data_IF_647318192286
#
_entry.id   IF_647318192286
#
_cell.length_a   1.000
_cell.length_b   1.000
_cell.length_c   1.000
_cell.angle_alpha   90.00
_cell.angle_beta   90.00
_cell.angle_gamma   90.00
#
_symmetry.space_group_name_H-M   'P 1'
#
loop_
_entity.id
_entity.type
_entity.pdbx_description
1 polymer ?
#
# COMPACT_ATOMS: atom_id res chain seq x y z
N UNK A 1 14.72 24.03 37.09
CA UNK A 1 13.00 24.80 36.98
C UNK A 1 12.91 25.08 35.71
N UNK A 2 12.60 24.32 34.80
CA UNK A 2 12.49 25.11 33.95
C UNK A 2 12.01 26.84 33.82
N UNK A 3 12.13 27.87 32.84
CA UNK A 3 12.11 29.21 33.13
C UNK A 3 10.44 29.50 32.97
N UNK A 4 10.13 30.34 34.06
CA UNK A 4 8.08 30.58 33.96
C UNK A 4 7.80 30.94 32.66
N UNK A 5 8.97 31.75 32.13
CA UNK A 5 8.89 32.65 30.54
C UNK A 5 8.87 31.34 29.13
N UNK A 6 9.05 30.04 29.74
CA UNK A 6 8.77 28.62 28.73
C UNK A 6 7.76 28.46 28.77
N UNK A 7 7.16 27.68 29.58
CA UNK A 7 5.80 27.63 29.81
C UNK A 7 4.53 28.32 28.85
N UNK A 8 4.84 29.80 29.24
CA UNK A 8 3.69 31.00 28.96
C UNK A 8 3.91 30.68 27.34
N UNK A 9 5.40 30.23 26.83
CA UNK A 9 5.53 30.29 25.67
C UNK A 9 4.95 28.97 24.80
N UNK A 10 5.04 28.35 25.66
CA UNK A 10 4.26 26.85 25.33
C UNK A 10 2.92 26.86 25.37
N UNK A 11 2.21 27.58 26.01
CA UNK A 11 0.88 27.41 26.23
C UNK A 11 0.47 28.33 25.12
N UNK A 12 1.15 29.41 24.67
CA UNK A 12 0.73 30.95 23.65
C UNK A 12 0.46 29.57 22.47
N UNK A 13 1.91 28.96 22.42
CA UNK A 13 1.90 28.05 20.32
C UNK A 13 0.88 27.14 20.71
N UNK A 14 0.54 26.72 21.88
CA UNK A 14 -0.95 25.11 22.43
C UNK A 14 -1.83 25.74 21.82
N UNK A 15 -2.58 27.09 22.04
CA UNK A 15 -3.42 27.46 21.95
C UNK A 15 -3.72 28.30 20.36
N UNK A 16 -2.63 28.39 19.75
CA UNK A 16 -2.77 28.73 18.40
C UNK A 16 -2.99 27.49 17.63
N UNK A 17 -2.09 26.42 17.94
CA UNK A 17 -2.55 25.19 17.28
C UNK A 17 -3.76 24.88 17.31
N UNK A 18 -4.08 24.82 18.26
CA UNK A 18 -5.75 24.26 18.65
C UNK A 18 -6.57 25.30 17.92
N UNK A 19 -6.78 26.40 17.95
CA UNK A 19 -7.60 27.55 16.73
C UNK A 19 -7.10 27.64 15.93
N UNK A 20 -6.22 26.86 14.89
CA UNK A 20 -5.64 26.38 13.84
C UNK A 20 -6.31 25.57 13.28
N UNK A 21 -6.52 23.93 14.08
CA UNK A 21 -6.99 22.97 13.78
C UNK A 21 -8.59 23.24 13.57
N UNK A 22 -9.32 23.90 14.75
CA UNK A 22 -10.77 24.32 14.93
C UNK A 22 -10.78 25.25 13.04
N UNK A 23 -10.46 26.30 13.12
CA UNK A 23 -10.58 26.60 11.92
C UNK A 23 -10.65 25.79 10.21
N UNK A 24 -9.53 25.31 10.28
CA UNK A 24 -9.59 24.68 9.09
C UNK A 24 -10.28 23.11 9.13
N UNK A 25 -10.65 22.73 10.46
CA UNK A 25 -12.04 21.66 10.23
C UNK A 25 -13.34 22.62 9.99
N UNK A 26 -13.80 23.62 10.24
CA UNK A 26 -14.75 24.06 9.73
C UNK A 26 -14.52 24.76 8.54
N UNK A 27 -13.52 25.11 7.66
CA UNK A 27 -13.02 25.03 6.35
C UNK A 27 -13.39 24.52 5.62
N UNK A 28 -12.95 23.13 6.42
CA UNK A 28 -13.03 21.34 5.36
C UNK A 28 -14.61 20.99 4.79
N UNK A 29 -15.48 21.43 6.49
CA UNK A 29 -17.15 21.34 6.17
C UNK A 29 -17.75 21.94 5.57
N UNK A 30 -17.28 23.59 5.57
CA UNK A 30 -18.00 24.60 4.67
C UNK A 30 -18.02 24.07 2.90
N UNK A 31 -16.28 23.70 2.74
CA UNK A 31 -16.13 22.89 1.84
C UNK A 31 -16.57 22.02 0.99
N UNK A 32 -16.78 20.66 1.89
CA UNK A 32 -17.16 19.32 1.29
C UNK A 32 -19.35 20.04 1.23
N UNK A 33 -19.52 20.97 2.13
CA UNK A 33 -21.33 20.92 1.83
C UNK A 33 -21.62 21.54 0.99
N UNK A 34 -20.32 22.41 0.55
CA UNK A 34 -20.69 23.78 -0.66
C UNK A 34 -20.33 22.76 -2.05
N UNK A 35 -19.70 21.68 -1.78
CA UNK A 35 -19.42 20.59 -3.08
C UNK A 35 -18.00 21.99 -3.44
N UNK A 36 -17.35 22.25 -3.00
CA UNK A 36 -16.02 23.01 -3.23
C UNK A 36 -15.33 22.71 -3.73
N UNK A 37 -14.08 23.21 -3.78
CA UNK A 37 -12.77 22.59 -4.97
C UNK A 37 -12.30 21.51 -4.22
N UNK A 38 -12.06 20.48 -4.35
CA UNK A 38 -11.08 18.88 -4.16
C UNK A 38 -9.99 19.42 -3.48
N UNK A 39 -9.20 20.16 -4.45
CA UNK A 39 -7.81 20.48 -4.20
C UNK A 39 -7.81 21.46 -2.86
N UNK A 40 -8.47 22.31 -2.35
CA UNK A 40 -8.76 22.93 -1.25
C UNK A 40 -9.03 22.26 -0.20
N UNK A 41 -9.98 21.52 -0.57
CA UNK A 41 -10.20 20.41 0.47
C UNK A 41 -9.21 19.85 1.03
N UNK A 42 -8.83 19.20 0.46
CA UNK A 42 -7.31 18.31 0.57
C UNK A 42 -6.51 19.21 1.15
N UNK A 43 -6.06 20.53 0.86
CA UNK A 43 -5.36 21.26 1.37
C UNK A 43 -5.93 21.68 3.05
N UNK A 44 -7.13 21.73 3.01
CA UNK A 44 -7.45 22.31 4.17
C UNK A 44 -7.35 21.37 5.41
N UNK A 45 -7.87 19.86 4.86
CA UNK A 45 -7.98 18.78 6.09
C UNK A 45 -5.97 18.49 5.86
N UNK A 46 -5.30 18.50 5.07
CA UNK A 46 -3.68 18.79 5.45
C UNK A 46 -3.28 19.69 6.79
N UNK A 47 -3.70 20.72 6.79
CA UNK A 47 -3.79 21.80 7.80
C UNK A 47 -4.61 21.35 9.24
N UNK A 48 -5.24 20.74 9.06
CA UNK A 48 -5.85 20.09 10.32
C UNK A 48 -5.00 18.50 10.85
N UNK A 49 -4.98 17.83 9.71
CA UNK A 49 -3.62 16.75 10.41
C UNK A 49 -2.23 17.49 10.66
N UNK A 50 -2.05 19.04 10.46
CA UNK A 50 -0.79 19.14 10.97
C UNK A 50 -1.01 20.42 12.18
N UNK A 51 -2.04 20.73 12.46
CA UNK A 51 -2.56 21.48 13.43
C UNK A 51 -2.58 20.61 15.14
N UNK A 52 -3.23 19.23 14.49
CA UNK A 52 -3.64 18.01 15.43
C UNK A 52 -2.25 17.57 16.16
N UNK A 53 -1.30 17.23 15.15
CA UNK A 53 -0.11 16.98 15.55
C UNK A 53 0.47 17.97 16.51
N UNK A 54 0.90 19.19 16.32
CA UNK A 54 1.34 20.50 16.81
C UNK A 54 0.49 20.69 18.02
N UNK A 55 -0.96 20.92 18.42
CA UNK A 55 -1.25 19.83 19.44
C UNK A 55 -0.72 19.30 20.42
N UNK A 56 -1.13 17.97 19.89
CA UNK A 56 -0.47 16.87 20.75
C UNK A 56 0.67 17.24 21.13
N UNK A 57 1.79 17.65 20.57
CA UNK A 57 3.27 17.61 21.31
C UNK A 57 3.40 18.50 21.71
N UNK A 58 2.98 19.99 21.40
CA UNK A 58 3.02 20.98 22.48
C UNK A 58 1.97 20.75 23.83
N UNK A 59 1.02 19.42 23.89
CA UNK A 59 0.31 19.04 25.37
C UNK A 59 1.54 18.21 25.70
N UNK A 60 2.03 17.15 25.45
CA UNK A 60 3.04 16.19 26.09
C UNK A 60 4.32 17.48 26.70
N UNK A 61 4.55 18.17 25.59
CA UNK A 61 5.66 19.45 26.71
C UNK A 61 4.95 20.28 27.39
N UNK A 62 3.85 20.52 27.41
CA UNK A 62 3.47 21.13 28.65
C UNK A 62 3.22 20.28 30.22
N UNK A 63 2.85 18.92 29.85
CA UNK A 63 3.16 17.96 30.88
C UNK A 63 4.16 17.83 31.57
N UNK A 64 5.29 17.51 30.66
CA UNK A 64 6.63 17.17 30.75
C UNK A 64 6.81 18.80 32.21
N UNK A 65 6.63 19.96 31.50
CA UNK A 65 7.20 21.44 32.23
C UNK A 65 6.26 21.59 33.63
N UNK A 66 4.69 21.43 33.52
CA UNK A 66 3.97 21.80 34.40
C UNK A 66 2.84 21.12 34.21
N UNK A 67 3.00 20.10 35.13
CA UNK A 67 1.86 18.83 35.63
C UNK A 67 0.84 19.34 36.37
N UNK A 68 0.82 20.53 36.78
CA UNK A 68 -0.42 21.28 37.55
C UNK A 68 -1.37 21.62 36.74
N UNK A 69 -1.00 21.46 35.27
CA UNK A 69 -1.41 22.37 34.91
C UNK A 69 -2.81 21.75 34.12
N UNK A 70 -3.17 20.65 33.95
CA UNK A 70 -3.68 19.82 33.48
C UNK A 70 -4.87 18.71 33.49
N UNK A 71 -6.09 19.66 34.18
CA UNK A 71 -7.47 19.01 34.60
C UNK A 71 -7.97 19.96 34.00
N UNK A 72 -7.96 20.99 33.02
CA UNK A 72 -8.97 21.29 32.77
C UNK A 72 -8.78 21.30 30.85
N UNK A 73 -7.64 20.79 30.61
CA UNK A 73 -7.10 21.11 28.93
C UNK A 73 -7.33 19.47 28.21
N UNK A 74 -7.30 18.48 28.67
CA UNK A 74 -7.47 17.23 28.51
C UNK A 74 -8.34 16.92 27.69
N UNK A 75 -9.43 16.85 28.64
CA UNK A 75 -11.14 17.44 28.01
C UNK A 75 -10.87 17.63 26.73
N UNK A 76 -10.53 18.95 26.23
CA UNK A 76 -10.66 19.53 24.87
C UNK A 76 -9.76 18.80 23.75
N UNK A 77 -8.29 17.86 23.94
CA UNK A 77 -8.02 17.13 23.45
C UNK A 77 -8.61 15.78 22.67
N UNK A 78 -9.33 15.13 23.81
CA UNK A 78 -9.98 14.45 23.29
C UNK A 78 -11.33 14.30 22.58
N UNK A 79 -12.18 15.89 22.88
CA UNK A 79 -13.25 16.05 22.45
C UNK A 79 -12.85 16.50 20.95
N UNK A 80 -11.69 17.42 20.64
CA UNK A 80 -11.25 18.14 19.53
C UNK A 80 -10.65 16.69 18.53
N UNK A 81 -9.80 15.83 19.03
CA UNK A 81 -9.25 14.43 18.30
C UNK A 81 -11.05 13.57 17.87
N UNK A 82 -11.88 13.55 18.45
CA UNK A 82 -13.30 12.95 17.98
C UNK A 82 -13.69 13.79 16.76
N UNK A 83 -13.49 14.89 16.78
CA UNK A 83 -14.07 16.16 15.74
C UNK A 83 -13.28 15.50 14.43
N UNK A 84 -11.80 16.09 14.82
CA UNK A 84 -11.13 16.06 13.46
C UNK A 84 -11.21 14.75 13.15
N UNK A 85 -11.16 13.43 13.47
CA UNK A 85 -11.53 12.05 13.13
C UNK A 85 -12.78 11.93 12.20
N UNK A 86 -13.74 12.56 12.89
CA UNK A 86 -14.76 12.99 11.86
C UNK A 86 -14.81 13.70 10.84
N UNK A 87 -13.97 14.81 10.50
CA UNK A 87 -14.33 16.12 9.58
C UNK A 87 -12.97 14.85 8.56
N UNK A 88 -11.93 14.33 9.23
CA UNK A 88 -11.14 13.57 8.28
C UNK A 88 -11.97 12.09 7.54
N UNK A 89 -12.51 11.77 8.15
CA UNK A 89 -13.38 10.93 7.36
C UNK A 89 -14.28 11.37 6.57
N UNK A 90 -15.60 12.56 6.79
CA UNK A 90 -15.82 13.15 5.48
C UNK A 90 -15.19 13.76 4.43
N UNK A 91 -14.23 14.01 4.75
CA UNK A 91 -12.71 14.32 3.63
C UNK A 91 -12.78 13.34 3.01
N UNK A 92 -12.29 11.96 3.60
CA UNK A 92 -11.93 10.77 2.82
C UNK A 92 -13.48 10.39 1.62
N UNK A 93 -14.49 10.42 2.00
CA UNK A 93 -15.89 10.31 1.11
C UNK A 93 -16.23 11.27 0.41
N UNK A 94 -15.65 12.19 0.27
CA UNK A 94 -15.85 13.43 -0.37
C UNK A 94 -15.28 13.59 -1.37
N UNK A 95 -13.74 13.26 -1.09
CA UNK A 95 -12.63 12.81 -2.54
C UNK A 95 -12.94 11.39 -2.52
N UNK A 96 -13.68 10.73 -2.71
CA UNK A 96 -14.42 9.63 -2.82
C UNK A 96 -15.40 9.67 -4.40
N UNK A 97 -16.53 10.27 -3.89
CA UNK A 97 -17.68 10.92 -4.27
C UNK A 97 -16.83 11.92 -5.54
N UNK A 98 -16.14 12.61 -5.33
CA UNK A 98 -15.31 13.49 -6.53
C UNK A 98 -14.91 13.15 -7.33
N UNK A 99 -14.16 11.71 -7.37
CA UNK A 99 -13.30 10.55 -8.70
C UNK A 99 -13.77 9.89 -9.29
N UNK A 100 -14.73 9.81 -8.52
CA UNK A 100 -16.30 8.36 -9.36
C UNK A 100 -16.45 9.17 -11.30
N UNK A 101 -15.95 8.36 -12.11
CA UNK A 101 -16.50 8.66 -13.51
C UNK A 101 -18.16 7.88 -13.74
N UNK A 102 -18.62 8.93 -13.99
CA UNK A 102 -19.76 8.06 -14.49
C UNK A 102 -19.78 7.75 -15.91
N UNK A 103 -20.42 6.43 -16.15
CA UNK A 103 -20.12 5.44 -17.41
C UNK A 103 -20.72 6.59 -18.70
N UNK A 104 -20.00 6.81 -20.03
CA UNK A 104 -20.25 7.21 -21.01
C UNK A 104 -21.15 7.07 -22.27
N UNK A 105 -21.84 7.95 -22.94
CA UNK A 105 -22.49 8.16 -23.86
C UNK A 105 -22.30 10.13 -24.33
N UNK A 106 -21.99 10.35 -25.80
CA UNK A 106 -21.58 9.80 -26.97
C UNK A 106 -20.65 10.21 -27.77
N UNK A 107 -20.52 9.68 -28.56
CA UNK A 107 -19.50 9.87 -30.03
C UNK A 107 -19.58 11.69 -30.20
N UNK A 108 -18.37 12.02 -30.77
CA UNK A 108 -17.73 12.48 -31.97
C UNK A 108 -16.87 13.11 -32.52
N UNK A 109 -15.88 12.64 -33.18
CA UNK A 109 -15.31 12.85 -34.18
C UNK A 109 -14.15 14.11 -34.47
N UNK A 110 -12.76 13.93 -34.54
CA UNK A 110 -11.69 15.23 -35.24
C UNK A 110 -11.20 16.38 -34.07
N UNK A 111 -9.46 16.61 -34.77
CA UNK A 111 -8.58 17.12 -34.30
C UNK A 111 -8.30 18.39 -35.24
N UNK A 112 -7.41 18.72 -35.36
CA UNK A 112 -6.53 19.75 -33.85
C UNK A 112 -6.37 21.28 -34.29
N UNK A 113 -5.77 21.61 -33.17
CA UNK A 113 -5.33 23.50 -33.34
C UNK A 113 -4.30 23.44 -32.00
N UNK A 114 -3.15 23.51 -32.42
CA UNK A 114 -1.93 23.94 -31.09
C UNK A 114 -2.22 25.39 -30.79
N UNK A 115 -1.89 25.67 -29.76
CA UNK A 115 -1.09 27.01 -29.10
C UNK A 115 -0.71 26.78 -27.65
N UNK A 116 0.39 26.90 -27.38
CA UNK A 116 0.96 27.08 -26.49
C UNK A 116 -0.11 27.67 -25.44
N UNK A 117 1.11 27.03 -23.62
CA UNK A 117 2.01 28.02 -22.96
C UNK A 117 2.40 27.30 -22.15
N UNK A 118 3.60 26.79 -21.79
CA UNK A 118 4.46 26.34 -20.76
C UNK A 118 4.44 27.08 -19.66
N UNK A 119 4.96 26.42 -18.22
CA UNK A 119 5.26 26.83 -17.33
C UNK A 119 5.15 25.40 -16.56
N UNK A 120 5.78 24.69 -16.81
CA UNK A 120 6.61 24.10 -14.93
C UNK A 120 6.02 23.21 -14.64
N UNK A 121 5.90 21.74 -14.65
CA UNK A 121 5.28 20.77 -14.30
C UNK A 121 6.62 20.06 -13.95
N UNK A 122 7.32 20.77 -12.65
CA UNK A 122 8.31 19.91 -11.55
C UNK A 122 7.65 20.18 -10.28
N UNK A 123 7.72 18.80 -9.48
CA UNK A 123 7.27 18.51 -7.81
C UNK A 123 5.45 18.61 -7.72
N UNK A 124 5.18 17.66 -8.26
CA UNK A 124 4.11 16.83 -7.37
C UNK A 124 4.65 15.32 -6.45
N UNK A 125 5.89 14.95 -6.85
CA UNK A 125 6.38 13.74 -6.23
C UNK A 125 6.57 13.76 -4.99
N UNK A 126 7.59 15.18 -4.19
CA UNK A 126 7.65 15.15 -3.13
C UNK A 126 7.37 15.12 -2.11
N UNK A 127 6.23 14.59 -1.86
CA UNK A 127 5.11 14.79 -0.66
C UNK A 127 4.42 13.24 -0.17
N UNK A 128 5.07 12.45 -0.78
CA UNK A 128 4.66 10.90 -1.03
C UNK A 128 5.67 10.18 -0.34
N UNK A 129 6.79 10.54 -0.58
CA UNK A 129 8.03 9.92 -0.16
C UNK A 129 8.53 10.59 1.52
N UNK A 130 8.34 9.48 2.11
CA UNK A 130 9.20 9.96 3.59
C UNK A 130 10.42 10.58 3.49
N UNK A 131 10.70 11.56 3.54
CA UNK A 131 11.87 12.30 3.78
C UNK A 131 13.06 12.14 4.98
N UNK A 132 13.76 11.02 4.88
CA UNK A 132 14.85 10.59 5.51
C UNK A 132 15.45 8.95 4.45
N UNK A 133 16.84 9.83 3.97
CA UNK A 133 17.45 9.56 2.84
C UNK A 133 17.41 9.53 1.41
N UNK A 134 18.12 9.90 0.48
CA UNK A 134 18.13 10.25 -0.79
C UNK A 134 17.79 9.52 -1.65
N UNK A 135 17.04 8.37 -1.59
CA UNK A 135 16.42 7.74 -2.28
C UNK A 135 15.02 7.81 -2.78
N UNK A 136 14.68 7.90 -4.02
CA UNK A 136 13.61 8.05 -4.34
C UNK A 136 12.16 7.53 -3.91
N UNK A 137 11.17 8.01 -3.23
CA UNK A 137 10.46 7.39 -2.36
C UNK A 137 9.90 5.47 -2.95
N UNK A 138 10.23 4.85 -1.63
CA UNK A 138 9.65 3.44 -2.34
C UNK A 138 8.08 3.33 -1.87
N UNK A 139 7.87 2.84 -3.60
CA UNK A 139 6.21 2.84 -3.53
C UNK A 139 5.96 1.79 -3.10
N UNK A 140 4.69 1.79 -2.17
CA UNK A 140 4.41 0.75 -1.45
C UNK A 140 3.65 -0.13 -2.44
N UNK A 141 3.97 -1.57 -2.98
CA UNK A 141 2.86 -1.72 -4.24
C UNK A 141 1.39 -2.36 -3.97
N UNK A 142 0.46 -1.69 -5.00
CA UNK A 142 -0.78 -2.56 -4.61
C UNK A 142 -0.99 -3.90 -4.67
N UNK A 143 -1.85 -4.39 -4.22
CA UNK A 143 -2.05 -5.61 -3.97
C UNK A 143 -3.73 -6.31 -4.49
N UNK A 144 -3.25 -7.26 -5.93
CA UNK A 144 -4.46 -7.53 -6.20
C UNK A 144 -5.14 -8.85 -6.23
N UNK A 145 -4.88 -9.61 -4.51
CA UNK A 145 -5.52 -10.34 -4.07
C UNK A 145 -5.02 -11.82 -4.48
N UNK A 146 -3.88 -12.14 -5.21
CA UNK A 146 -3.27 -13.12 -5.90
C UNK A 146 -2.15 -14.18 -5.10
N UNK A 147 -2.38 -14.60 -4.42
CA UNK A 147 -1.50 -15.27 -3.23
C UNK A 147 -0.10 -15.90 -3.66
N UNK A 148 0.21 -15.67 -5.03
CA UNK A 148 1.76 -15.84 -5.37
C UNK A 148 1.82 -14.32 -5.00
N UNK A 149 1.63 -13.61 -4.95
CA UNK A 149 2.37 -12.12 -4.83
C UNK A 149 1.92 -11.30 -3.65
N UNK A 150 1.44 -12.63 -2.94
CA UNK A 150 1.39 -11.87 -0.99
C UNK A 150 2.97 -11.85 -0.27
N UNK A 151 3.74 -12.95 -0.63
CA UNK A 151 5.00 -12.84 0.10
C UNK A 151 5.84 -11.27 -0.40
N UNK A 152 5.63 -10.79 -1.47
CA UNK A 152 5.97 -9.74 -2.07
C UNK A 152 5.20 -8.42 -1.13
N UNK A 153 4.32 -8.59 -1.68
CA UNK A 153 3.72 -7.31 -0.97
C UNK A 153 3.85 -7.45 0.60
N UNK A 154 3.46 -8.32 1.05
CA UNK A 154 3.62 -8.34 2.66
C UNK A 154 5.14 -7.85 3.13
N UNK A 155 6.01 -8.49 2.42
CA UNK A 155 7.66 -8.52 2.74
C UNK A 155 8.05 -6.87 3.16
N UNK A 156 7.17 -6.34 1.71
CA UNK A 156 7.40 -4.34 1.61
C UNK A 156 6.61 -3.74 2.21
N UNK A 157 5.44 -3.83 2.72
CA UNK A 157 4.19 -3.25 3.08
C UNK A 157 4.63 -3.37 4.49
N UNK A 158 5.07 -4.52 5.12
CA UNK A 158 5.31 -4.95 6.26
C UNK A 158 7.05 -4.17 7.24
N UNK A 159 7.72 -4.22 6.45
CA UNK A 159 9.22 -3.20 6.38
C UNK A 159 8.71 -1.56 6.54
N UNK A 160 7.96 -1.50 5.75
CA UNK A 160 7.30 0.17 5.63
C UNK A 160 6.44 0.41 6.29
N UNK A 161 5.32 -0.14 6.64
CA UNK A 161 4.23 0.44 7.65
C UNK A 161 3.79 0.00 8.77
N UNK A 162 3.80 -1.73 8.39
CA UNK A 162 3.59 -2.85 9.88
C UNK A 162 4.37 -2.29 10.97
N UNK A 163 6.20 -2.30 10.75
CA UNK A 163 6.50 -2.33 11.63
C UNK A 163 7.07 -1.01 12.07
N UNK A 164 6.58 0.13 11.71
CA UNK A 164 6.63 1.05 11.42
C UNK A 164 6.12 1.64 13.03
N UNK A 165 6.53 1.86 13.80
CA UNK A 165 6.23 2.37 15.94
C UNK A 165 5.27 4.28 15.68
N UNK A 166 5.71 4.74 14.66
CA UNK A 166 6.12 5.93 14.51
C UNK A 166 4.29 5.95 14.03
N UNK A 167 3.65 5.29 13.58
CA UNK A 167 2.05 5.23 12.64
C UNK A 167 1.98 4.58 13.98
N UNK A 168 0.37 5.54 14.13
CA UNK A 168 -0.58 4.64 14.51
C UNK A 168 -1.53 3.53 13.54
N UNK A 169 -2.37 2.82 14.41
CA UNK A 169 -3.26 1.54 13.91
C UNK A 169 -4.19 2.09 12.81
N UNK A 170 -4.72 3.02 12.78
CA UNK A 170 -5.62 3.49 12.31
C UNK A 170 -4.81 4.31 10.97
N UNK A 171 -3.92 4.75 10.70
CA UNK A 171 -2.68 5.52 9.97
C UNK A 171 -2.29 3.98 8.76
N UNK A 172 -1.79 3.03 10.07
CA UNK A 172 -1.42 2.10 9.12
C UNK A 172 -2.81 1.09 8.66
N UNK A 173 -4.08 1.27 8.79
CA UNK A 173 -5.37 0.87 8.24
C UNK A 173 -5.89 1.18 7.22
N UNK A 174 -5.50 3.19 7.30
CA UNK A 174 -5.42 3.41 5.45
C UNK A 174 -4.56 2.80 5.06
N UNK A 175 -3.41 3.04 5.42
CA UNK A 175 -2.40 2.77 3.90
C UNK A 175 -2.69 1.14 3.32
N UNK A 176 -3.03 0.04 4.37
CA UNK A 176 -3.03 -0.84 3.92
C UNK A 176 -4.36 -0.89 2.67
N UNK A 177 -5.76 -0.01 3.09
CA UNK A 177 -6.29 -0.09 2.17
C UNK A 177 -6.14 0.74 1.01
N UNK A 178 -5.73 1.73 1.18
CA UNK A 178 -4.84 2.42 -0.35
C UNK A 178 -4.18 1.30 -1.24
N UNK A 179 -3.64 0.64 -0.48
CA UNK A 179 -2.64 -0.33 -1.24
C UNK A 179 -3.40 -1.92 -1.90
N UNK A 180 -5.00 -2.07 -1.51
CA UNK A 180 -5.63 -2.78 -1.79
C UNK A 180 -6.52 -2.29 -2.79
N UNK A 181 -6.55 -3.50 -4.42
CA UNK A 181 -7.63 -3.19 -5.47
C UNK A 181 -8.78 -3.50 -4.85
N UNK A 182 -9.92 -2.78 -4.88
CA UNK A 182 -11.29 -3.06 -4.21
C UNK A 182 -11.89 -4.30 -4.20
N UNK A 183 -11.54 -5.24 -5.44
CA UNK A 183 -11.86 -6.72 -4.81
C UNK A 183 -11.52 -7.32 -3.25
N UNK A 184 -10.11 -6.95 -2.82
CA UNK A 184 -9.31 -7.23 -1.99
C UNK A 184 -9.80 -6.34 -0.59
N UNK A 185 -10.19 -5.44 -0.70
CA UNK A 185 -10.86 -4.15 0.66
C UNK A 185 -11.94 -4.77 0.52
N UNK A 186 -12.65 -5.92 -0.18
CA UNK A 186 -13.77 -6.12 0.49
C UNK A 186 -13.55 -6.20 1.71
N UNK A 187 -13.03 -7.64 1.79
CA UNK A 187 -12.50 -8.46 2.80
C UNK A 187 -12.12 -7.67 4.03
N UNK A 188 -11.64 -6.70 4.04
CA UNK A 188 -11.56 -5.70 5.27
C UNK A 188 -12.78 -4.47 5.02
N UNK A 189 -14.07 -4.48 4.60
CA UNK A 189 -15.04 -3.21 4.61
C UNK A 189 -15.12 -3.29 5.62
N UNK A 190 -15.67 -4.15 6.77
CA UNK A 190 -16.43 -3.96 7.78
C UNK A 190 -15.64 -2.98 8.69
N UNK A 191 -14.23 -3.13 8.53
CA UNK A 191 -13.56 -2.78 10.11
C UNK A 191 -13.38 -0.73 9.59
N UNK A 192 -13.93 -0.02 11.19
CA UNK A 192 -13.60 1.11 10.56
C UNK A 192 -12.98 2.04 11.11
N UNK A 193 -11.74 1.24 11.68
CA UNK A 193 -10.68 2.03 12.40
C UNK A 193 -11.05 2.12 13.56
N UNK A 194 -11.64 1.25 14.77
CA UNK A 194 -11.40 1.34 15.55
C UNK A 194 -10.54 0.48 16.39
N UNK A 195 -9.82 0.91 17.52
CA UNK A 195 -8.94 0.35 18.57
C UNK A 195 -8.81 -1.30 17.88
N UNK A 196 -7.77 -2.17 17.52
CA UNK A 196 -7.81 -3.45 17.22
C UNK A 196 -8.64 -3.86 15.50
N UNK A 197 -8.91 -3.15 14.43
CA UNK A 197 -9.41 -3.36 13.54
C UNK A 197 -8.07 -3.47 12.38
N UNK A 198 -6.87 -2.87 12.77
CA UNK A 198 -6.04 -2.94 11.94
C UNK A 198 -5.08 -4.38 12.18
N UNK A 199 -5.22 -4.89 13.31
CA UNK A 199 -4.81 -6.45 13.60
C UNK A 199 -6.05 -7.39 13.14
N UNK A 200 -7.03 -7.12 12.69
CA UNK A 200 -7.99 -7.87 12.52
C UNK A 200 -8.37 -8.08 10.97
N UNK A 201 -8.00 -6.39 10.31
CA UNK A 201 -7.36 -6.71 8.71
C UNK A 201 -5.94 -7.51 8.76
N UNK A 202 -5.31 -7.20 9.03
CA UNK A 202 -4.12 -7.64 8.74
C UNK A 202 -4.11 -9.24 9.06
N UNK A 203 -4.66 -9.80 9.93
CA UNK A 203 -4.70 -11.68 10.55
C UNK A 203 -5.89 -11.65 9.53
N UNK A 204 -7.04 -11.62 9.04
CA UNK A 204 -7.73 -11.75 7.73
C UNK A 204 -7.37 -12.01 6.41
N UNK A 205 -6.29 -11.04 6.38
CA UNK A 205 -5.36 -10.75 5.06
C UNK A 205 -4.66 -11.62 4.80
N UNK A 206 -3.65 -12.22 6.20
CA UNK A 206 -3.06 -13.44 5.87
C UNK A 206 -3.48 -14.80 6.04
N UNK A 207 -4.66 -14.75 6.80
CA UNK A 207 -5.72 -15.67 6.94
C UNK A 207 -5.83 -16.48 5.55
N UNK A 208 -6.25 -15.51 4.44
CA UNK A 208 -7.03 -15.91 3.24
C UNK A 208 -5.71 -15.76 2.28
N UNK A 209 -4.49 -14.73 2.15
CA UNK A 209 -3.92 -14.85 1.03
C UNK A 209 -2.22 -15.40 1.74
N UNK A 210 -2.05 -15.41 2.77
CA UNK A 210 -0.69 -15.88 3.59
C UNK A 210 -1.01 -17.47 4.12
N UNK A 211 -1.45 -18.45 3.27
CA UNK A 211 -1.48 -19.64 3.62
C UNK A 211 -0.05 -20.41 2.55
N UNK A 212 1.23 -20.50 3.15
CA UNK A 212 2.23 -21.04 3.02
C UNK A 212 1.56 -22.26 1.24
N UNK A 213 0.51 -23.29 1.84
CA UNK A 213 0.04 -24.02 0.52
C UNK A 213 -0.82 -23.29 -0.26
N UNK A 214 -1.64 -22.14 0.10
CA UNK A 214 -2.26 -21.62 -1.33
C UNK A 214 -1.32 -20.19 -2.31
N UNK A 215 0.12 -20.55 -1.63
CA UNK A 215 0.47 -19.99 -2.06
C UNK A 215 1.01 -20.70 -3.22
N UNK A 216 2.06 -21.59 -2.59
CA UNK A 216 2.79 -22.57 -3.72
C UNK A 216 1.68 -23.46 -4.59
N UNK A 217 0.59 -23.79 -4.28
CA UNK A 217 -0.71 -23.94 -4.93
C UNK A 217 -1.42 -22.92 -6.38
N UNK A 218 -0.61 -21.52 -5.95
CA UNK A 218 -0.76 -20.59 -6.86
C UNK A 218 0.04 -20.66 -8.17
N UNK A 219 1.55 -20.88 -7.73
CA UNK A 219 2.85 -20.94 -8.39
C UNK A 219 2.79 -22.58 -9.18
N UNK A 220 2.05 -23.65 -8.54
CA UNK A 220 1.89 -25.06 -8.87
C UNK A 220 0.93 -24.85 -10.40
N UNK A 221 -0.46 -24.42 -10.20
CA UNK A 221 -1.20 -23.84 -10.94
C UNK A 221 -0.96 -22.87 -12.20
N UNK A 222 -0.11 -22.04 -11.86
CA UNK A 222 0.19 -21.27 -13.12
C UNK A 222 0.67 -21.71 -14.14
N UNK A 223 1.97 -22.78 -13.75
CA UNK A 223 3.04 -23.36 -14.25
C UNK A 223 2.30 -24.52 -14.75
N UNK A 224 1.75 -24.74 -14.46
CA UNK A 224 0.72 -26.23 -15.24
C UNK A 224 0.02 -25.74 -15.88
N UNK A 225 -0.53 -24.75 -15.55
CA UNK A 225 -1.86 -24.32 -16.77
C UNK A 225 -1.29 -23.76 -18.01
N UNK A 226 0.31 -23.12 -17.59
CA UNK A 226 0.53 -22.56 -18.87
C UNK A 226 -0.03 -22.98 -20.07
N UNK A 227 -0.47 -22.06 -21.50
CA UNK A 227 -0.69 -22.93 -22.89
C UNK A 227 0.45 -23.28 -23.41
N UNK A 228 0.73 -24.20 -24.82
CA UNK A 228 1.89 -24.63 -25.28
C UNK A 228 2.44 -23.16 -26.28
N UNK A 229 3.66 -23.31 -26.09
CA UNK A 229 4.55 -21.77 -26.21
C UNK A 229 4.68 -22.13 -27.86
N UNK A 230 4.67 -20.82 -28.59
CA UNK A 230 4.79 -21.56 -29.91
C UNK A 230 6.23 -21.70 -30.52
N UNK A 231 6.05 -22.06 -31.59
CA UNK A 231 7.70 -22.19 -32.05
C UNK A 231 8.24 -20.53 -32.39
N UNK A 232 9.55 -20.15 -31.97
CA UNK A 232 10.08 -19.09 -32.21
C UNK A 232 9.21 -17.59 -31.14
N UNK A 233 8.13 -17.58 -30.83
CA UNK A 233 7.74 -16.85 -29.64
C UNK A 233 8.68 -16.74 -28.67
N UNK A 234 9.72 -15.83 -28.64
CA UNK A 234 10.51 -15.68 -27.50
C UNK A 234 9.85 -14.72 -26.53
N UNK A 235 8.07 -14.22 -26.06
CA UNK A 235 8.54 -13.09 -24.99
C UNK A 235 7.65 -14.69 -24.28
N UNK A 236 6.96 -14.98 -25.15
CA UNK A 236 6.16 -15.94 -24.22
C UNK A 236 6.92 -17.18 -23.41
N UNK A 237 8.12 -17.62 -24.67
CA UNK A 237 9.17 -18.55 -23.80
C UNK A 237 9.86 -17.82 -22.42
N UNK A 238 10.35 -16.54 -22.55
CA UNK A 238 10.65 -15.71 -21.35
C UNK A 238 9.83 -15.40 -20.65
N UNK A 239 8.22 -15.29 -20.52
CA UNK A 239 7.50 -15.38 -19.67
C UNK A 239 7.22 -16.55 -18.58
N UNK A 240 7.14 -17.86 -19.89
CA UNK A 240 7.00 -19.20 -18.61
C UNK A 240 8.48 -19.02 -18.05
N UNK A 241 10.05 -19.12 -18.69
CA UNK A 241 10.74 -19.42 -17.33
C UNK A 241 10.57 -18.56 -16.47
N UNK A 242 10.25 -16.87 -16.50
CA UNK A 242 10.36 -16.56 -15.51
C UNK A 242 9.23 -16.80 -14.44
N UNK A 243 8.05 -17.56 -14.97
CA UNK A 243 7.39 -17.71 -14.21
C UNK A 243 7.79 -19.48 -13.62
N UNK A 244 8.64 -20.28 -13.85
CA UNK A 244 9.55 -21.37 -13.87
C UNK A 244 10.25 -21.26 -12.65
N UNK A 245 10.92 -19.74 -12.43
CA UNK A 245 11.85 -19.61 -11.89
C UNK A 245 11.48 -19.23 -10.55
N UNK A 246 10.30 -18.18 -10.56
CA UNK A 246 9.53 -18.05 -9.27
C UNK A 246 8.96 -18.75 -8.37
N UNK A 247 7.89 -20.21 -9.16
CA UNK A 247 7.28 -21.51 -8.77
C UNK A 247 8.85 -21.60 -8.23
N UNK A 248 10.27 -22.30 -8.75
CA UNK A 248 11.28 -22.73 -7.96
C UNK A 248 12.05 -22.25 -6.90
N UNK A 249 11.62 -21.02 -6.59
CA UNK A 249 12.23 -19.63 -5.85
C UNK A 249 11.14 -20.14 -4.42
N UNK A 250 9.93 -20.22 -5.06
CA UNK A 250 8.72 -20.66 -4.01
C UNK A 250 8.65 -21.69 -3.49
N UNK A 251 9.13 -22.69 -4.12
CA UNK A 251 9.07 -23.96 -3.41
C UNK A 251 10.37 -24.83 -3.70
N UNK A 252 11.35 -23.86 -3.54
CA UNK A 252 13.36 -24.35 -2.44
C UNK A 252 12.97 -23.91 -0.98
N UNK A 253 11.73 -24.47 -0.52
CA UNK A 253 11.97 -25.27 1.07
C UNK A 253 11.89 -26.36 1.22
N UNK A 254 12.65 -26.91 2.30
CA UNK A 254 12.49 -28.52 2.68
C UNK A 254 11.23 -29.37 2.34
N UNK A 255 10.07 -28.20 2.90
CA UNK A 255 8.81 -29.36 2.69
C UNK A 255 8.56 -29.27 0.95
N UNK A 256 9.11 -28.67 0.24
CA UNK A 256 7.90 -28.50 -1.05
C UNK A 256 9.12 -29.04 -2.22
N UNK A 257 10.20 -28.91 -1.84
CA UNK A 257 11.49 -29.53 -2.79
C UNK A 257 10.83 -31.15 -3.27
N UNK A 258 9.96 -31.74 -3.23
CA UNK A 258 9.93 -32.69 -3.55
C UNK A 258 8.94 -32.80 -4.75
N UNK A 259 7.70 -31.71 -4.99
CA UNK A 259 7.30 -31.72 -6.26
C UNK A 259 7.70 -30.66 -6.96
N UNK A 260 9.07 -30.05 -6.61
CA UNK A 260 9.54 -29.88 -8.10
C UNK A 260 10.67 -30.81 -8.86
N UNK A 261 10.75 -32.04 -7.49
CA UNK A 261 11.74 -33.38 -8.27
C UNK A 261 10.65 -34.24 -9.08
N UNK A 262 9.69 -34.18 -9.02
CA UNK A 262 7.85 -34.96 -9.11
C UNK A 262 8.77 -35.21 -10.50
N UNK A 263 8.71 -36.49 -11.61
CA UNK A 263 8.73 -36.90 -12.86
C UNK A 263 7.88 -36.37 -13.62
N UNK A 264 6.37 -36.60 -13.27
CA UNK A 264 5.15 -36.48 -13.93
C UNK A 264 5.12 -35.26 -14.48
N UNK A 265 5.79 -33.74 -13.05
CA UNK A 265 5.71 -32.66 -13.10
C UNK A 265 6.38 -32.19 -14.44
N UNK A 266 7.65 -32.28 -14.06
CA UNK A 266 8.98 -31.96 -15.25
C UNK A 266 8.14 -32.30 -16.11
N UNK A 267 7.92 -33.67 -16.82
CA UNK A 267 7.63 -33.91 -18.26
C UNK A 267 6.08 -33.33 -18.59
N UNK A 268 5.43 -32.85 -17.49
CA UNK A 268 4.20 -31.92 -18.00
C UNK A 268 5.02 -30.57 -18.45
N UNK A 269 6.18 -29.96 -17.49
CA UNK A 269 6.35 -28.44 -17.87
C UNK A 269 7.68 -28.91 -19.18
N UNK A 270 7.70 -29.80 -19.29
CA UNK A 270 8.45 -29.99 -21.25
C UNK A 270 7.63 -29.92 -22.17
N UNK A 271 6.74 -30.73 -22.00
CA UNK A 271 5.65 -30.70 -23.10
C UNK A 271 4.99 -29.05 -23.78
N UNK A 272 5.51 -28.07 -21.99
CA UNK A 272 4.84 -26.68 -22.51
C UNK A 272 5.90 -25.97 -23.54
N UNK A 273 7.13 -26.54 -23.51
CA UNK A 273 8.28 -26.04 -24.63
C UNK A 273 7.93 -26.30 -25.87
N UNK A 274 8.71 -25.34 -26.89
CA UNK A 274 8.22 -25.47 -28.07
C UNK A 274 9.26 -26.80 -28.39
N UNK A 275 9.58 -27.27 -29.68
CA UNK A 275 10.05 -28.67 -30.35
C UNK A 275 11.16 -28.44 -30.21
N UNK A 276 12.03 -27.30 -30.86
CA UNK A 276 13.39 -27.08 -30.61
C UNK A 276 14.11 -27.10 -29.05
N UNK A 277 13.03 -26.18 -28.30
CA UNK A 277 13.85 -26.08 -26.73
C UNK A 277 13.35 -27.52 -26.12
N UNK A 278 12.36 -28.65 -26.67
CA UNK A 278 12.20 -29.96 -26.48
C UNK A 278 13.61 -30.78 -26.38
N UNK A 279 14.06 -30.73 -27.89
CA UNK A 279 15.15 -31.46 -27.85
C UNK A 279 16.13 -31.38 -27.64
N UNK A 280 16.79 -30.22 -27.56
CA UNK A 280 17.16 -29.42 -26.52
C UNK A 280 18.11 -29.73 -25.01
N UNK A 281 16.55 -29.69 -24.49
CA UNK A 281 16.65 -30.12 -23.29
C UNK A 281 16.61 -31.86 -23.35
N UNK A 282 16.29 -32.25 -23.63
CA UNK A 282 16.63 -34.18 -23.83
C UNK A 282 17.71 -34.33 -24.04
N UNK A 283 18.81 -33.84 -24.87
CA UNK A 283 20.33 -33.74 -24.77
C UNK A 283 21.32 -33.53 -24.15
N UNK A 284 20.12 -32.52 -23.02
CA UNK A 284 21.16 -31.82 -21.95
C UNK A 284 20.92 -33.05 -20.80
N UNK A 285 19.38 -33.67 -20.48
CA UNK A 285 19.58 -34.15 -19.48
C UNK A 285 19.99 -35.89 -19.94
N UNK A 286 19.93 -36.24 -21.18
CA UNK A 286 20.83 -37.86 -21.36
C UNK A 286 22.32 -37.11 -21.30
N UNK A 287 23.16 -35.82 -21.81
CA UNK A 287 24.21 -35.74 -21.49
C UNK A 287 24.78 -35.93 -19.87
N UNK A 288 24.05 -35.39 -19.16
CA UNK A 288 23.93 -35.36 -17.47
C UNK A 288 23.88 -36.88 -16.73
N UNK A 289 23.04 -37.60 -17.34
CA UNK A 289 22.82 -38.61 -16.69
C UNK A 289 24.36 -39.67 -17.25
N UNK A 290 25.09 -39.41 -18.31
CA UNK A 290 26.12 -40.36 -18.68
C UNK A 290 27.46 -39.60 -17.73
N UNK A 291 27.00 -38.53 -17.06
CA UNK A 291 28.15 -38.28 -16.17
C UNK A 291 28.28 -38.09 -14.46
N UNK A 292 26.75 -38.77 -14.55
CA UNK A 292 26.91 -39.35 -13.15
C UNK A 292 27.44 -40.75 -12.60
N UNK A 293 26.92 -41.09 -14.04
CA UNK A 293 27.31 -42.85 -14.02
C UNK A 293 28.84 -43.35 -14.22
N UNK A 294 29.97 -42.10 -14.32
CA UNK A 294 31.48 -41.81 -14.31
C UNK A 294 31.91 -41.48 -13.14
N UNK A 295 31.53 -41.26 -12.25
CA UNK A 295 31.63 -41.09 -10.79
C UNK A 295 31.58 -41.81 -9.65
#
# INVERSE_FOLDING_TARGET
>A
MPEVSEIDKCRAKRKVAKASVTRNMNRVRELISSDGSVSKVRQFAKGVEEGRTKARDLTKELEELDPASIETDGSWLEEVEFDVNEVLGEVAEYLLKSESPLPNEQSSITPPTAQNNDENTETVNDLMSGKRTGLKGVEIPSFDGKPDKWPYFWGIFSSLVHKNDKLTPAIKLAHLNSCLTDRVREVIACLTGEPGDYDRAVKQLTDRYGDPREIIDAHLRRISSWPHIKDKDREEFQRFADALQAAVFALDKPDYRHELASIPFCTLLVQKLPPRERDEWVKQVESEDYSEDMK
#
